data_IF_873139163079
#
_entry.id   IF_873139163079
#
_cell.length_a   1.000
_cell.length_b   1.000
_cell.length_c   1.000
_cell.angle_alpha   90.00
_cell.angle_beta   90.00
_cell.angle_gamma   90.00
#
_symmetry.space_group_name_H-M   'P 1'
#
loop_
_entity.id
_entity.type
_entity.pdbx_description
1 polymer ?
#
# COMPACT_ATOMS: atom_id res chain seq x y z
N UNK A 1 12.12 -9.03 -35.77
CA UNK A 1 11.75 -7.81 -34.72
C UNK A 1 10.86 -8.55 -33.35
N UNK A 2 11.35 -8.65 -32.58
CA UNK A 2 10.71 -8.99 -31.55
C UNK A 2 10.01 -7.82 -30.50
N UNK A 3 8.44 -7.71 -31.21
CA UNK A 3 7.82 -6.70 -30.23
C UNK A 3 7.70 -7.21 -28.73
N UNK A 4 8.40 -6.64 -28.14
CA UNK A 4 8.81 -6.24 -26.16
C UNK A 4 6.94 -6.06 -25.87
N UNK A 5 6.14 -7.14 -25.57
CA UNK A 5 4.56 -7.36 -25.05
C UNK A 5 4.71 -6.45 -23.76
N UNK A 6 4.82 -5.07 -23.54
CA UNK A 6 4.27 -3.73 -22.99
C UNK A 6 3.17 -3.89 -22.24
N UNK A 7 2.95 -4.69 -21.06
CA UNK A 7 1.81 -4.57 -20.17
C UNK A 7 1.33 -3.17 -19.43
N UNK A 8 0.51 -2.37 -20.31
CA UNK A 8 -0.11 -0.89 -19.79
C UNK A 8 -1.39 -0.74 -19.13
N UNK A 9 -1.68 -0.23 -17.79
CA UNK A 9 -2.82 -0.48 -17.27
C UNK A 9 -3.33 1.22 -17.19
N UNK A 10 -4.78 0.29 -17.50
CA UNK A 10 -5.51 1.62 -18.13
C UNK A 10 -6.85 1.96 -17.43
N UNK A 11 -7.23 0.70 -16.19
CA UNK A 11 -8.40 0.65 -15.88
C UNK A 11 -7.95 1.34 -14.36
N UNK A 12 -8.16 2.60 -14.28
CA UNK A 12 -7.64 3.27 -13.11
C UNK A 12 -9.23 3.67 -12.28
N UNK A 13 -10.23 3.63 -12.54
CA UNK A 13 -11.79 3.56 -12.79
C UNK A 13 -12.04 2.88 -11.62
N UNK A 14 -11.66 1.21 -11.60
CA UNK A 14 -12.00 0.11 -10.70
C UNK A 14 -11.13 -0.21 -9.97
N UNK A 15 -9.80 0.22 -9.94
CA UNK A 15 -9.01 0.59 -8.71
C UNK A 15 -7.35 1.02 -9.11
N UNK A 16 -6.87 1.67 -8.21
CA UNK A 16 -5.37 2.06 -8.54
C UNK A 16 -4.16 1.82 -7.82
N UNK A 17 -3.13 1.52 -8.26
CA UNK A 17 -1.66 1.38 -7.65
C UNK A 17 -1.75 2.12 -6.28
N UNK A 18 -1.10 1.71 -5.23
CA UNK A 18 -0.81 2.23 -3.94
C UNK A 18 0.28 3.08 -4.40
N UNK A 19 0.58 3.91 -3.70
CA UNK A 19 1.81 5.05 -4.10
C UNK A 19 2.88 4.24 -2.91
N UNK A 20 4.12 4.92 -3.29
CA UNK A 20 5.05 3.65 -2.66
C UNK A 20 4.79 4.23 -1.57
N UNK A 21 4.80 5.98 -1.29
CA UNK A 21 4.59 6.73 0.26
C UNK A 21 4.00 6.29 1.00
N UNK A 22 2.95 5.93 0.46
CA UNK A 22 1.07 5.22 0.98
C UNK A 22 2.03 3.80 2.00
N UNK A 23 2.30 3.11 1.00
CA UNK A 23 2.91 1.44 1.52
C UNK A 23 4.29 1.86 2.60
N UNK A 24 4.69 2.91 2.85
CA UNK A 24 6.19 3.19 3.23
C UNK A 24 5.20 3.55 4.93
N UNK A 25 4.54 4.50 4.77
CA UNK A 25 3.73 4.98 6.05
C UNK A 25 3.20 3.35 6.38
N UNK A 26 2.45 2.91 6.21
CA UNK A 26 1.23 1.74 6.41
C UNK A 26 2.00 0.44 7.26
N UNK A 27 3.15 0.74 6.34
CA UNK A 27 4.45 -0.47 6.99
C UNK A 27 4.62 -0.22 8.44
N UNK A 28 4.79 0.87 9.24
CA UNK A 28 5.11 1.70 10.33
C UNK A 28 3.51 0.91 11.18
N UNK A 29 2.99 1.21 10.84
CA UNK A 29 1.84 0.13 11.42
C UNK A 29 1.16 -1.47 11.21
N UNK A 30 1.80 -2.02 10.49
CA UNK A 30 1.92 -3.27 10.27
C UNK A 30 3.42 -3.94 11.09
N UNK A 31 4.04 -3.54 11.13
CA UNK A 31 5.74 -3.40 12.23
C UNK A 31 5.71 -3.33 13.48
N UNK A 32 6.23 -2.11 13.55
CA UNK A 32 6.13 -1.33 14.55
C UNK A 32 5.18 -1.15 15.83
N UNK A 33 4.07 -0.42 15.39
CA UNK A 33 2.87 0.23 15.98
C UNK A 33 1.55 -0.64 16.03
N UNK A 34 1.79 -1.80 16.67
CA UNK A 34 1.07 -2.98 16.29
C UNK A 34 -0.27 -2.44 17.65
N UNK A 35 0.01 -1.63 18.35
CA UNK A 35 -0.87 -1.56 19.67
C UNK A 35 -2.77 -1.44 19.12
N UNK A 36 -4.11 -2.21 19.69
CA UNK A 36 -4.90 -2.72 19.22
C UNK A 36 -5.50 -0.58 19.91
N UNK A 37 -6.27 0.23 18.79
CA UNK A 37 -6.53 1.84 19.43
C UNK A 37 -7.17 1.77 20.70
N UNK A 38 -8.54 0.44 20.68
CA UNK A 38 -8.98 0.48 21.87
C UNK A 38 -8.40 -0.07 23.39
N UNK A 39 -7.44 -0.16 23.26
CA UNK A 39 -7.09 -0.09 24.60
C UNK A 39 -6.91 0.91 25.23
N UNK A 40 -7.24 0.56 26.67
CA UNK A 40 -7.59 1.46 27.20
C UNK A 40 -5.94 2.06 28.50
N UNK A 41 -4.99 1.11 28.10
CA UNK A 41 -3.69 1.46 28.95
C UNK A 41 -2.62 0.83 27.92
N UNK A 42 -1.73 2.01 26.99
CA UNK A 42 -0.54 2.12 26.57
C UNK A 42 -0.33 3.62 26.31
N UNK A 43 -1.07 4.75 27.07
CA UNK A 43 0.02 5.95 26.79
C UNK A 43 0.90 6.69 27.73
#
# INVERSE_FOLDING_TARGET
MTIENKTIYMDNSATTPVRREVVEEMLHYLTENLGNPYSIWLK
#
